data_IF_132005816251
#
_entry.id   IF_132005816251
#
_cell.length_a   1.000
_cell.length_b   1.000
_cell.length_c   1.000
_cell.angle_alpha   90.00
_cell.angle_beta   90.00
_cell.angle_gamma   90.00
#
_symmetry.space_group_name_H-M   'P 1'
#
loop_
_entity.id
_entity.type
_entity.pdbx_description
1 polymer ?
#
# COMPACT_ATOMS: atom_id res chain seq x y z
N UNK A 1 -27.98 -18.77 11.26
CA UNK A 1 -26.97 -19.39 11.91
C UNK A 1 -25.67 -18.82 12.31
N UNK A 2 -25.40 -18.83 13.67
CA UNK A 2 -23.63 -17.22 13.65
C UNK A 2 -22.62 -18.06 13.75
N UNK A 3 -21.56 -18.42 13.32
CA UNK A 3 -20.18 -18.91 13.23
C UNK A 3 -19.41 -18.19 14.19
N UNK A 4 -19.32 -18.47 15.62
CA UNK A 4 -18.08 -17.89 16.70
C UNK A 4 -16.63 -18.65 15.32
N UNK A 5 -16.07 -17.90 15.19
CA UNK A 5 -14.53 -18.35 14.86
C UNK A 5 -13.57 -18.56 15.89
N UNK A 6 -12.58 -19.41 16.87
CA UNK A 6 -11.62 -19.59 17.40
C UNK A 6 -10.80 -18.57 17.29
N UNK A 7 -10.46 -18.37 18.51
CA UNK A 7 -9.16 -17.19 19.14
C UNK A 7 -7.87 -17.60 18.43
N UNK A 8 -7.75 -19.19 18.07
CA UNK A 8 -6.22 -19.63 17.73
C UNK A 8 -6.55 -20.19 16.26
N UNK A 9 -5.60 -19.49 15.29
CA UNK A 9 -5.22 -19.72 14.10
C UNK A 9 -4.38 -21.66 13.93
N UNK A 10 -5.02 -22.23 14.15
CA UNK A 10 -4.92 -23.77 13.91
C UNK A 10 -4.97 -24.24 11.88
N UNK A 11 -3.14 -24.31 11.92
CA UNK A 11 -3.38 -25.00 10.46
C UNK A 11 -4.59 -25.74 10.04
N UNK A 12 -4.47 -24.95 8.55
CA UNK A 12 -5.59 -25.31 8.07
C UNK A 12 -5.64 -27.09 7.79
N UNK A 13 -5.28 -28.10 8.18
CA UNK A 13 -5.04 -29.31 7.97
C UNK A 13 -6.33 -29.92 6.37
N UNK A 14 -5.56 -30.49 5.14
CA UNK A 14 -6.19 -30.36 4.10
C UNK A 14 -6.16 -32.07 4.09
N UNK A 15 -7.67 -32.60 4.50
CA UNK A 15 -7.85 -33.70 4.09
C UNK A 15 -8.75 -34.01 2.47
N UNK A 16 -7.33 -34.58 1.87
CA UNK A 16 -8.05 -34.96 0.36
C UNK A 16 -7.79 -36.54 0.57
N UNK A 17 -8.90 -36.56 -0.22
CA UNK A 17 -9.56 -37.73 0.16
C UNK A 17 -9.58 -38.24 -1.88
N UNK A 18 -8.11 -39.24 -2.47
CA UNK A 18 -8.32 -39.56 -3.52
C UNK A 18 -9.11 -41.22 -3.80
N UNK A 19 -10.13 -41.16 -4.33
CA UNK A 19 -10.73 -41.98 -4.10
C UNK A 19 -10.38 -42.88 -6.21
N UNK A 20 -9.11 -43.91 -5.87
CA UNK A 20 -9.07 -44.37 -6.86
C UNK A 20 -8.84 -46.07 -6.38
N UNK A 21 -9.79 -46.81 -6.24
CA UNK A 21 -9.15 -48.41 -5.93
C UNK A 21 -9.41 -49.00 -4.39
N UNK A 22 -9.92 -49.66 -3.96
CA UNK A 22 -9.68 -50.40 -2.96
C UNK A 22 -9.76 -50.55 -1.84
N UNK A 23 -9.82 -50.15 -0.40
CA UNK A 23 -9.90 -49.72 0.83
C UNK A 23 -9.55 -51.02 1.30
N UNK A 24 -7.91 -51.29 1.86
CA UNK A 24 -7.75 -51.77 2.76
C UNK A 24 -6.49 -51.51 3.25
N UNK A 25 -5.77 -50.44 2.48
CA UNK A 25 -4.14 -50.12 3.76
C UNK A 25 -4.32 -48.81 3.89
N UNK A 26 -4.42 -48.26 5.15
CA UNK A 26 -4.56 -46.67 5.46
C UNK A 26 -4.75 -45.46 4.44
N UNK A 27 -5.50 -45.50 3.94
CA UNK A 27 -6.19 -44.58 2.63
C UNK A 27 -6.62 -42.99 3.27
N UNK A 28 -5.58 -42.93 4.77
CA UNK A 28 -5.17 -41.50 4.79
C UNK A 28 -4.10 -40.84 4.92
N UNK A 29 -3.61 -40.25 4.26
CA UNK A 29 -2.17 -39.42 4.69
C UNK A 29 -2.27 -37.91 5.22
N UNK A 30 -2.10 -37.79 6.25
CA UNK A 30 -2.26 -36.56 7.09
C UNK A 30 -0.72 -36.01 6.77
N UNK A 31 -1.01 -35.05 5.42
CA UNK A 31 0.19 -33.78 5.00
C UNK A 31 0.03 -32.48 5.71
N UNK A 32 0.94 -32.09 6.42
CA UNK A 32 0.94 -30.88 6.36
C UNK A 32 1.37 -29.64 5.66
N UNK A 33 0.19 -28.95 4.59
CA UNK A 33 0.41 -28.39 3.44
C UNK A 33 0.59 -27.01 3.93
N UNK A 34 2.22 -26.56 4.20
CA UNK A 34 2.17 -25.58 3.96
C UNK A 34 2.23 -25.05 3.02
N UNK A 35 1.21 -24.10 2.38
CA UNK A 35 1.48 -23.42 1.42
C UNK A 35 2.35 -22.10 1.27
N UNK A 36 3.73 -22.49 0.68
CA UNK A 36 4.56 -21.91 -0.15
C UNK A 36 3.80 -20.23 -0.27
N UNK A 37 4.53 -18.93 0.58
CA UNK A 37 3.69 -17.82 0.41
C UNK A 37 4.51 -16.78 0.58
N UNK A 38 4.36 -15.64 0.08
CA UNK A 38 4.85 -14.50 0.05
C UNK A 38 3.91 -13.78 0.83
N UNK A 39 5.00 -12.74 1.80
CA UNK A 39 3.96 -12.14 2.64
C UNK A 39 4.76 -10.77 2.66
N UNK A 40 4.18 -9.57 2.13
CA UNK A 40 4.64 -8.32 2.42
C UNK A 40 3.64 -7.66 3.60
N UNK A 41 4.43 -7.21 4.88
CA UNK A 41 4.36 -6.45 5.82
C UNK A 41 4.85 -5.06 5.71
N UNK A 42 3.39 -4.42 5.80
CA UNK A 42 3.78 -3.32 6.21
C UNK A 42 3.44 -2.36 7.48
N UNK A 43 4.27 -1.76 7.70
CA UNK A 43 4.51 -1.92 9.16
C UNK A 43 4.43 -0.61 10.01
N UNK A 44 4.16 -0.59 11.16
CA UNK A 44 4.13 1.09 11.73
C UNK A 44 5.38 1.63 12.05
N UNK A 45 6.74 0.97 11.89
CA UNK A 45 7.87 1.92 12.05
C UNK A 45 8.45 2.75 10.75
N UNK A 46 8.21 3.62 11.35
CA UNK A 46 8.58 4.74 10.65
C UNK A 46 9.77 4.74 10.48
N UNK A 47 10.80 4.92 9.11
CA UNK A 47 11.37 5.37 8.45
C UNK A 47 12.72 6.63 8.40
N UNK A 48 11.23 7.44 8.05
CA UNK A 48 11.37 9.36 8.13
C UNK A 48 10.56 9.75 8.06
N UNK A 49 10.85 10.69 6.62
CA UNK A 49 9.89 11.25 6.24
C UNK A 49 10.22 11.93 4.61
N UNK A 50 9.16 12.08 4.01
CA UNK A 50 9.18 12.63 2.54
C UNK A 50 7.93 14.00 2.13
N UNK A 51 8.31 13.90 0.72
CA UNK A 51 7.69 14.87 0.21
C UNK A 51 6.24 14.07 -0.48
N UNK A 52 5.38 14.09 -0.56
CA UNK A 52 4.12 13.68 -1.36
C UNK A 52 3.00 15.22 -1.89
N UNK A 53 2.81 14.41 -3.08
CA UNK A 53 1.63 15.63 -3.89
C UNK A 53 0.52 15.77 -2.94
N UNK A 54 0.01 16.78 -2.75
CA UNK A 54 -1.59 16.63 -2.31
C UNK A 54 -2.73 16.89 -3.21
N UNK A 55 -3.32 16.09 -3.04
CA UNK A 55 -4.45 16.34 -3.79
C UNK A 55 -6.02 17.07 -2.81
N UNK A 56 -6.65 17.44 -4.18
CA UNK A 56 -7.73 17.99 -4.10
C UNK A 56 -7.36 19.96 -4.65
N UNK A 57 -6.31 20.07 -4.95
CA UNK A 57 -5.55 21.29 -5.29
C UNK A 57 -4.96 21.30 -6.51
N UNK A 58 -5.02 21.57 -7.60
CA UNK A 58 -4.11 21.83 -8.70
C UNK A 58 -3.32 23.05 -8.98
N UNK A 59 -2.70 23.60 -8.81
CA UNK A 59 -2.24 25.25 -9.40
C UNK A 59 -1.76 24.79 -10.73
N UNK A 60 -1.63 26.10 -11.47
CA UNK A 60 -1.68 26.19 -12.75
C UNK A 60 0.60 26.11 -12.76
N UNK A 61 1.27 26.76 -11.74
CA UNK A 61 2.32 26.58 -11.46
C UNK A 61 3.36 26.34 -10.93
N UNK A 62 2.54 25.21 -9.94
CA UNK A 62 3.78 24.19 -8.64
C UNK A 62 2.01 22.75 -8.30
N UNK A 63 3.01 22.03 -8.57
CA UNK A 63 2.11 21.39 -7.53
C UNK A 63 2.02 21.09 -5.68
N UNK A 64 1.32 21.01 -5.46
CA UNK A 64 0.92 21.40 -3.53
C UNK A 64 1.33 20.14 -3.10
N UNK A 65 2.65 19.95 -2.29
CA UNK A 65 2.78 19.03 -1.41
C UNK A 65 2.72 19.23 0.38
N UNK A 66 2.51 17.97 0.40
CA UNK A 66 2.96 17.96 1.95
C UNK A 66 4.30 16.89 2.37
N UNK A 67 4.63 17.14 3.83
CA UNK A 67 5.60 16.07 4.15
C UNK A 67 4.62 14.94 5.14
N UNK A 68 4.85 13.88 4.56
CA UNK A 68 4.55 12.89 5.35
C UNK A 68 5.24 11.42 5.92
N UNK A 69 5.17 11.17 6.72
CA UNK A 69 5.92 9.60 6.98
C UNK A 69 5.84 8.46 6.18
N UNK A 70 7.20 8.09 6.14
CA UNK A 70 7.73 6.82 5.95
C UNK A 70 7.14 5.68 6.55
N UNK A 71 7.22 4.53 5.98
CA UNK A 71 6.91 3.32 7.04
C UNK A 71 7.54 2.06 5.74
N UNK A 72 8.57 1.56 6.99
CA UNK A 72 9.25 0.58 6.75
C UNK A 72 8.23 -0.98 6.06
N UNK A 73 8.76 -1.67 5.00
CA UNK A 73 7.96 -2.83 4.63
C UNK A 73 8.78 -3.75 4.25
N UNK A 74 8.47 -5.21 4.87
CA UNK A 74 8.93 -6.48 5.12
C UNK A 74 8.37 -7.51 3.92
N UNK A 75 9.78 -8.41 3.07
CA UNK A 75 9.28 -9.27 2.17
C UNK A 75 9.89 -10.12 2.77
N UNK A 76 8.55 -11.13 3.16
CA UNK A 76 8.90 -12.12 4.24
C UNK A 76 8.60 -13.62 2.73
N UNK A 77 9.54 -14.51 2.77
CA UNK A 77 9.23 -15.76 2.24
C UNK A 77 9.31 -16.88 3.25
N UNK A 78 7.83 -17.21 2.94
CA UNK A 78 7.51 -18.99 3.82
C UNK A 78 7.76 -20.14 3.63
N UNK A 79 8.21 -20.79 3.58
CA UNK A 79 8.54 -22.01 3.02
C UNK A 79 8.49 -23.57 4.17
N UNK A 80 8.45 -24.54 3.59
CA UNK A 80 8.32 -25.78 4.21
C UNK A 80 9.40 -25.86 5.58
N UNK A 81 10.27 -25.58 5.18
CA UNK A 81 11.85 -25.30 5.84
C UNK A 81 12.21 -24.42 6.60
N UNK A 82 11.38 -22.94 6.58
CA UNK A 82 11.14 -21.87 7.00
C UNK A 82 9.68 -21.15 7.00
N UNK A 83 9.45 -21.93 8.24
CA UNK A 83 7.70 -21.55 8.87
C UNK A 83 7.74 -20.40 9.55
N UNK A 84 8.88 -19.57 10.23
CA UNK A 84 8.97 -18.38 10.59
C UNK A 84 8.95 -17.22 9.72
N UNK A 85 9.34 -17.34 8.74
CA UNK A 85 9.36 -16.80 7.41
C UNK A 85 10.56 -15.82 7.00
N UNK A 86 11.46 -16.22 6.15
CA UNK A 86 12.46 -15.15 5.59
C UNK A 86 12.76 -14.17 5.31
N UNK A 87 13.00 -13.06 6.05
CA UNK A 87 13.13 -11.84 5.36
C UNK A 87 14.32 -11.93 3.85
N UNK A 88 13.69 -11.80 2.59
CA UNK A 88 14.49 -11.50 1.97
C UNK A 88 14.72 -10.26 1.41
N UNK A 89 14.12 -8.82 1.45
CA UNK A 89 14.10 -7.44 1.44
C UNK A 89 13.29 -6.71 2.07
N UNK A 90 13.86 -5.37 2.40
CA UNK A 90 12.74 -4.32 2.58
C UNK A 90 13.23 -3.10 1.86
N UNK A 91 11.73 -2.41 2.10
CA UNK A 91 11.47 -1.04 1.02
C UNK A 91 10.60 -0.24 1.72
N UNK A 92 10.41 1.06 1.57
CA UNK A 92 9.47 2.35 2.45
C UNK A 92 8.52 2.25 1.22
N UNK A 93 7.47 2.65 1.90
CA UNK A 93 6.69 3.63 1.91
C UNK A 93 5.40 4.16 2.37
N UNK A 94 4.69 5.62 1.52
CA UNK A 94 3.64 6.37 2.61
C UNK A 94 2.84 5.75 2.75
N UNK A 95 1.69 5.78 4.03
CA UNK A 95 0.74 5.31 4.30
C UNK A 95 -0.22 6.31 4.30
N UNK A 96 0.14 7.59 4.54
CA UNK A 96 -1.02 8.53 4.62
C UNK A 96 -0.87 9.23 3.29
N UNK A 97 -2.28 9.97 3.39
CA UNK A 97 -2.93 10.10 2.03
C UNK A 97 -3.59 11.52 2.17
N UNK A 98 -3.12 12.74 1.83
CA UNK A 98 -3.94 14.02 2.41
C UNK A 98 -4.24 14.71 1.37
N UNK A 99 -5.63 15.45 1.67
CA UNK A 99 -6.90 15.56 0.34
C UNK A 99 -6.98 17.36 0.95
N UNK A 100 -6.88 18.14 0.72
CA UNK A 100 -7.04 19.44 1.15
C UNK A 100 -8.82 19.66 0.95
N UNK A 101 -9.54 20.01 2.23
CA UNK A 101 -10.72 19.86 1.85
C UNK A 101 -11.09 21.64 1.36
N UNK A 102 -10.03 22.42 1.41
CA UNK A 102 -10.42 23.66 0.88
C UNK A 102 -9.47 24.90 2.03
N UNK A 103 -9.80 26.34 2.15
CA UNK A 103 -9.40 27.18 3.31
C UNK A 103 -10.51 27.43 3.97
N UNK A 104 -10.04 27.30 4.95
CA UNK A 104 -10.91 27.79 5.80
C UNK A 104 -11.26 29.24 6.26
N UNK A 105 -12.45 29.64 7.23
CA UNK A 105 -12.23 31.34 7.74
C UNK A 105 -10.98 32.20 7.60
N UNK A 106 -10.31 31.56 8.49
CA UNK A 106 -8.29 32.08 8.92
C UNK A 106 -7.73 31.63 7.58
N UNK A 107 -8.22 31.20 6.26
CA UNK A 107 -7.12 31.04 5.02
C UNK A 107 -6.42 29.96 5.20
N UNK A 108 -6.34 29.43 6.09
CA UNK A 108 -5.67 27.97 6.27
C UNK A 108 -6.25 26.74 5.65
N UNK A 109 -5.11 25.79 5.10
CA UNK A 109 -6.00 24.84 4.31
C UNK A 109 -6.61 23.77 5.66
N UNK A 110 -7.66 23.52 5.46
CA UNK A 110 -8.46 22.22 6.20
C UNK A 110 -8.08 20.45 5.26
N UNK A 111 -7.76 19.91 5.78
CA UNK A 111 -6.65 18.50 5.45
C UNK A 111 -7.51 17.61 6.22
N UNK A 112 -7.61 16.63 5.14
CA UNK A 112 -8.27 14.99 5.64
C UNK A 112 -7.56 14.12 5.28
N UNK A 113 -7.05 13.20 6.04
CA UNK A 113 -6.52 11.81 5.88
C UNK A 113 -7.60 10.75 5.20
N UNK A 114 -7.33 10.24 4.21
CA UNK A 114 -7.58 9.74 3.69
C UNK A 114 -7.25 7.98 3.44
N UNK A 115 -6.06 8.21 4.31
CA UNK A 115 -5.34 6.76 4.20
C UNK A 115 -6.91 5.52 4.49
N UNK A 116 -5.96 4.48 3.97
CA UNK A 116 -6.95 3.30 4.17
C UNK A 116 -6.47 2.60 5.41
N UNK A 117 -7.77 2.52 6.19
CA UNK A 117 -7.55 2.30 7.42
C UNK A 117 -8.41 0.78 7.43
N UNK A 118 -8.08 -0.75 8.16
CA UNK A 118 -9.05 -1.79 7.67
C UNK A 118 -9.88 -1.56 8.97
N UNK A 119 -11.38 -1.54 8.53
CA UNK A 119 -12.70 -2.06 9.39
C UNK A 119 -12.54 -2.43 10.51
N UNK A 120 -11.26 -3.63 10.84
CA UNK A 120 -11.25 -4.49 11.48
C UNK A 120 -9.69 -4.89 11.49
N UNK A 121 -8.74 -4.95 12.33
CA UNK A 121 -7.74 -4.83 12.62
C UNK A 121 -7.18 -6.34 12.86
N UNK A 122 -7.99 -7.72 13.33
CA UNK A 122 -8.53 -8.40 13.01
C UNK A 122 -8.23 -9.05 12.09
N UNK A 123 -8.78 -8.15 10.71
CA UNK A 123 -8.66 -8.72 9.48
C UNK A 123 -7.91 -7.84 9.05
N UNK A 124 -6.64 -7.88 8.77
CA UNK A 124 -5.52 -6.89 8.34
C UNK A 124 -4.74 -7.64 7.39
N UNK A 125 -4.96 -8.89 7.09
CA UNK A 125 -4.04 -9.75 5.87
C UNK A 125 -5.40 -9.69 4.61
N UNK A 126 -4.66 -9.57 3.31
CA UNK A 126 -5.06 -8.97 2.50
C UNK A 126 -4.73 -10.25 1.15
N UNK A 127 -5.56 -10.74 0.33
CA UNK A 127 -4.56 -10.81 -0.50
C UNK A 127 -4.28 -9.96 -1.84
N UNK A 128 -3.69 -10.49 -2.89
CA UNK A 128 -2.83 -9.51 -4.06
C UNK A 128 -3.59 -9.95 -5.10
N UNK A 129 -4.10 -9.03 -6.08
CA UNK A 129 -4.27 -8.95 -7.53
C UNK A 129 -2.72 -8.28 -7.89
N UNK A 130 -1.94 -8.86 -9.08
CA UNK A 130 -1.23 -7.97 -9.68
C UNK A 130 -1.46 -7.01 -11.02
N UNK A 131 -1.55 -5.51 -11.20
CA UNK A 131 -1.34 -5.33 -12.71
C UNK A 131 -0.07 -4.98 -13.11
N UNK A 132 0.53 -5.47 -14.14
CA UNK A 132 1.33 -4.82 -15.15
C UNK A 132 1.18 -3.59 -15.44
N UNK A 133 2.52 -2.58 -15.31
CA UNK A 133 2.18 -1.66 -15.55
C UNK A 133 1.10 -0.35 -15.43
N UNK A 134 0.83 -0.10 -13.81
CA UNK A 134 0.36 1.33 -13.87
C UNK A 134 0.82 2.08 -12.92
N UNK A 135 0.60 3.79 -14.15
CA UNK A 135 -0.60 3.97 -14.05
C UNK A 135 -0.79 3.90 -15.84
N UNK A 136 0.29 3.17 -16.65
CA UNK A 136 0.08 3.32 -18.25
C UNK A 136 -0.15 1.60 -18.88
N UNK A 137 -1.41 1.60 -18.87
CA UNK A 137 -1.73 0.60 -19.12
C UNK A 137 -2.03 0.15 -20.24
N UNK A 138 -1.15 0.96 -21.32
CA UNK A 138 -1.24 0.77 -22.84
C UNK A 138 -0.18 0.27 -23.29
N UNK A 139 0.77 -0.96 -23.16
CA UNK A 139 1.99 -1.04 -23.94
C UNK A 139 1.98 -2.70 -24.18
N UNK A 140 2.52 -2.83 -25.49
CA UNK A 140 3.06 -4.34 -25.70
C UNK A 140 3.99 -4.93 -24.60
N UNK A 141 4.33 -4.09 -24.16
CA UNK A 141 5.31 -4.42 -23.39
C UNK A 141 5.46 -3.63 -21.87
N UNK A 142 5.64 -4.59 -20.70
CA UNK A 142 5.74 -4.32 -19.19
C UNK A 142 6.50 -3.25 -18.85
N UNK A 143 5.85 -1.55 -18.76
CA UNK A 143 6.72 -0.47 -18.42
C UNK A 143 7.82 -0.90 -17.10
N UNK A 144 7.54 -1.59 -16.04
CA UNK A 144 8.46 -1.31 -14.80
C UNK A 144 7.57 -0.65 -13.79
N UNK A 145 6.64 -0.39 -14.07
CA UNK A 145 5.60 0.45 -12.98
C UNK A 145 4.56 -0.39 -12.41
N UNK A 146 4.87 -1.63 -12.04
CA UNK A 146 3.68 -2.37 -11.39
C UNK A 146 2.87 -2.00 -9.98
N UNK A 147 1.77 -2.63 -9.94
CA UNK A 147 0.98 -2.28 -8.95
C UNK A 147 0.34 -3.71 -8.42
N UNK A 148 0.28 -3.68 -7.14
CA UNK A 148 -0.12 -4.74 -6.27
C UNK A 148 -1.19 -4.17 -5.14
N UNK A 149 -2.84 -4.39 -5.95
CA UNK A 149 -4.22 -3.97 -5.08
C UNK A 149 -4.03 -5.35 -4.23
N UNK A 150 -4.54 -4.95 -2.91
CA UNK A 150 -4.97 -5.35 -2.15
C UNK A 150 -6.38 -6.04 -2.51
N UNK A 151 -6.86 -7.35 -1.91
CA UNK A 151 -8.02 -7.80 -2.16
C UNK A 151 -8.71 -8.60 -1.02
N UNK A 152 -9.95 -8.78 -0.69
CA UNK A 152 -10.46 -9.88 0.12
C UNK A 152 -11.47 -10.95 -0.53
N UNK A 153 -11.18 -12.08 -1.07
CA UNK A 153 -11.76 -13.26 -0.93
C UNK A 153 -12.14 -12.94 -2.56
N UNK A 154 -10.91 -12.18 -3.55
CA UNK A 154 -10.63 -12.20 -4.80
C UNK A 154 -11.71 -10.36 -4.92
N UNK A 155 -12.18 -9.93 -4.27
CA UNK A 155 -12.87 -8.56 -4.20
C UNK A 155 -11.31 -7.20 -4.18
N UNK A 156 -11.95 -6.20 -4.84
CA UNK A 156 -10.76 -5.19 -5.03
C UNK A 156 -11.62 -3.94 -4.45
N UNK A 157 -12.69 -4.09 -4.40
CA UNK A 157 -14.14 -3.32 -3.04
C UNK A 157 -13.52 -3.81 -1.56
N UNK A 158 -12.99 -3.55 -0.52
CA UNK A 158 -12.97 -3.88 0.65
C UNK A 158 -12.79 -3.09 1.72
N UNK A 159 -13.68 -3.49 2.65
CA UNK A 159 -14.08 -2.77 3.81
C UNK A 159 -13.15 -1.56 4.58
N UNK A 160 -13.67 -0.87 4.95
CA UNK A 160 -12.58 0.06 5.40
C UNK A 160 -12.94 0.86 6.62
N UNK A 161 -12.67 1.63 7.40
CA UNK A 161 -13.06 2.35 8.32
C UNK A 161 -13.63 3.97 7.41
N UNK A 162 -14.62 4.48 8.35
CA UNK A 162 -15.59 5.76 7.79
C UNK A 162 -14.44 6.77 7.30
N UNK A 163 -14.50 7.32 6.02
CA UNK A 163 -13.56 8.82 6.33
C UNK A 163 -14.81 9.51 6.93
N UNK A 164 -13.90 10.76 7.77
CA UNK A 164 -14.92 11.79 8.33
C UNK A 164 -16.03 12.63 7.52
N UNK A 165 -15.11 12.48 6.41
CA UNK A 165 -15.85 13.77 5.24
C UNK A 165 -15.98 13.25 4.27
N UNK A 166 -16.98 13.14 3.36
CA UNK A 166 -17.12 13.08 2.00
C UNK A 166 -16.84 14.50 0.68
N UNK A 167 -17.17 15.26 1.47
CA UNK A 167 -17.65 17.05 1.01
C UNK A 167 -16.03 18.11 1.15
N UNK A 168 -16.12 18.72 0.40
CA UNK A 168 -15.39 19.76 0.88
C UNK A 168 -15.95 21.20 1.77
N UNK A 169 -15.15 21.91 2.31
CA UNK A 169 -15.61 23.17 2.77
C UNK A 169 -16.81 23.82 2.17
N UNK A 170 -16.78 23.93 0.66
CA UNK A 170 -17.80 24.60 0.31
C UNK A 170 -18.70 23.68 -0.29
N UNK A 171 -19.42 22.63 0.54
CA UNK A 171 -20.27 21.83 0.10
C UNK A 171 -19.89 20.89 -0.75
N UNK A 172 -19.48 21.29 -1.89
CA UNK A 172 -19.11 19.87 -3.24
C UNK A 172 -18.88 18.46 -2.78
N UNK A 173 -18.94 17.41 -3.29
CA UNK A 173 -18.36 15.64 -3.18
C UNK A 173 -17.10 16.31 -3.78
N UNK A 174 -16.40 15.51 -2.95
CA UNK A 174 -14.77 15.28 -2.94
C UNK A 174 -14.96 14.11 -4.05
N UNK A 175 -14.37 14.64 -5.79
CA UNK A 175 -13.96 13.63 -6.86
C UNK A 175 -13.01 12.37 -6.67
N UNK A 176 -13.29 11.23 -6.41
CA UNK A 176 -12.26 10.06 -5.98
C UNK A 176 -12.85 8.69 -5.62
N UNK A 177 -12.28 7.69 -6.51
CA UNK A 177 -13.08 6.78 -6.66
C UNK A 177 -13.49 5.74 -5.58
N UNK A 178 -13.56 6.41 -3.88
CA UNK A 178 -14.01 5.92 -2.90
C UNK A 178 -15.26 7.08 -2.87
N UNK A 179 -16.10 6.40 -3.34
CA UNK A 179 -17.48 7.16 -3.35
C UNK A 179 -18.58 6.38 -2.04
N UNK A 180 -18.16 5.05 -1.51
CA UNK A 180 -18.77 4.65 0.08
C UNK A 180 -18.32 4.87 0.71
N UNK A 181 -18.21 5.54 1.97
CA UNK A 181 -17.61 5.82 2.88
C UNK A 181 -17.10 4.33 3.55
N UNK A 182 -17.72 3.45 3.91
CA UNK A 182 -17.42 2.13 4.63
C UNK A 182 -16.74 1.25 3.62
N UNK A 183 -16.47 1.63 2.21
CA UNK A 183 -15.03 0.74 1.40
C UNK A 183 -14.43 1.52 0.88
N UNK A 184 -12.96 0.66 0.33
CA UNK A 184 -12.10 1.16 -0.25
C UNK A 184 -12.04 0.87 -1.51
N UNK A 185 -11.73 0.90 -2.65
CA UNK A 185 -11.54 0.27 -4.03
C UNK A 185 -10.02 0.34 -4.45
N UNK A 186 -9.20 -0.19 -4.77
CA UNK A 186 -7.56 -0.54 -5.90
C UNK A 186 -7.04 0.05 -4.89
N UNK A 187 -7.17 -0.04 -3.17
CA UNK A 187 -5.75 -0.06 -2.64
C UNK A 187 -5.00 -1.00 -3.36
N UNK A 188 -3.60 0.00 -3.45
CA UNK A 188 -2.92 -0.74 -3.93
C UNK A 188 -1.02 -0.61 -3.26
N UNK A 189 -0.22 -1.12 -3.22
CA UNK A 189 1.44 -0.35 -3.16
C UNK A 189 1.67 -0.55 -4.15
N UNK A 190 2.02 0.86 -4.96
CA UNK A 190 2.70 1.12 -6.31
C UNK A 190 3.64 2.27 -5.88
N UNK A 191 3.96 2.97 -7.55
CA UNK A 191 5.59 3.99 -7.41
C UNK A 191 4.83 5.26 -6.61
N UNK A 192 5.44 6.10 -5.88
CA UNK A 192 5.37 6.81 -5.34
C UNK A 192 6.52 7.79 -5.63
N UNK A 193 6.85 9.05 -4.50
CA UNK A 193 7.87 9.98 -4.96
C UNK A 193 7.32 10.64 -6.43
N UNK A 194 8.63 10.96 -6.59
CA UNK A 194 8.90 11.67 -8.05
C UNK A 194 9.23 10.27 -8.93
N UNK A 195 8.47 10.32 -10.18
CA UNK A 195 8.20 9.47 -10.93
C UNK A 195 8.15 9.81 -12.30
N UNK A 196 8.68 9.83 -13.34
CA UNK A 196 8.13 9.73 -14.99
C UNK A 196 7.22 9.16 -15.57
N UNK A 197 5.92 9.72 -16.23
CA UNK A 197 5.01 8.90 -16.92
C UNK A 197 5.44 9.51 -18.43
N UNK A 198 6.08 8.81 -19.60
CA UNK A 198 5.65 9.29 -20.95
C UNK A 198 6.55 10.28 -20.98
N UNK A 199 7.65 10.57 -20.07
CA UNK A 199 8.66 11.51 -20.36
C UNK A 199 8.59 12.87 -19.31
N UNK A 200 7.68 12.76 -18.59
CA UNK A 200 6.75 13.98 -17.70
C UNK A 200 6.78 13.17 -16.42
N UNK A 201 8.10 14.22 -15.47
CA UNK A 201 7.80 13.77 -13.96
C UNK A 201 6.56 14.13 -13.18
N UNK A 202 6.81 13.90 -12.32
CA UNK A 202 4.86 13.50 -11.43
C UNK A 202 5.74 13.28 -10.11
N UNK A 203 4.88 14.15 -9.09
CA UNK A 203 4.73 14.44 -7.63
C UNK A 203 3.96 13.18 -7.26
N UNK A 204 3.96 12.12 -6.67
CA UNK A 204 3.13 10.71 -6.06
C UNK A 204 2.03 11.69 -5.35
N UNK A 205 0.67 11.60 -5.40
CA UNK A 205 -0.04 11.70 -4.19
C UNK A 205 -0.46 10.58 -3.98
N UNK A 206 -1.29 10.44 -2.75
CA UNK A 206 -2.07 9.32 -2.63
C UNK A 206 -3.55 9.73 -2.48
N UNK A 207 -4.62 8.64 -2.37
CA UNK A 207 -6.20 8.43 -2.37
C UNK A 207 -6.11 7.39 -1.53
N UNK A 208 -5.60 6.98 -0.60
CA UNK A 208 -5.32 5.94 -0.02
C UNK A 208 -4.62 4.35 0.02
N UNK A 209 -3.61 4.79 -1.65
CA UNK A 209 -2.63 3.95 -1.50
C UNK A 209 -1.36 4.03 -0.80
N UNK A 210 -0.65 2.93 -1.25
CA UNK A 210 1.01 2.33 -0.55
C UNK A 210 1.83 3.18 -1.47
N UNK A 211 2.26 4.39 -1.23
CA UNK A 211 3.53 4.94 -2.26
C UNK A 211 4.66 4.18 -2.20
N UNK A 212 5.55 3.97 -3.13
CA UNK A 212 7.26 3.57 -3.02
C UNK A 212 8.09 5.08 -2.61
N UNK A 213 8.34 4.95 -1.84
CA UNK A 213 9.46 6.17 -1.86
C UNK A 213 10.80 5.57 -1.70
N UNK A 214 11.91 5.74 -2.45
CA UNK A 214 13.28 5.45 -2.96
C UNK A 214 14.36 5.91 -1.55
N UNK A 215 15.24 5.49 -0.76
CA UNK A 215 16.12 5.94 0.26
C UNK A 215 16.54 6.99 -0.03
N UNK A 216 16.78 7.67 -0.99
CA UNK A 216 17.20 8.73 -0.80
C UNK A 216 16.72 10.08 -0.84
N UNK A 217 15.20 10.11 -0.99
CA UNK A 217 14.13 10.70 -0.49
C UNK A 217 13.34 10.48 0.46
N UNK A 218 14.42 9.79 1.63
CA UNK A 218 13.58 9.99 2.61
C UNK A 218 14.76 10.92 3.93
N UNK A 219 14.35 11.72 4.59
CA UNK A 219 15.12 12.41 5.81
C UNK A 219 14.73 11.83 7.13
N UNK A 220 15.43 12.43 7.86
CA UNK A 220 15.29 11.91 8.99
C UNK A 220 13.71 12.81 10.27
N UNK A 221 13.22 13.38 9.49
CA UNK A 221 12.96 14.33 10.07
C UNK A 221 12.08 15.68 9.11
N UNK A 222 10.90 16.18 9.52
CA UNK A 222 9.83 16.86 8.78
C UNK A 222 10.88 18.07 8.58
N UNK A 223 11.63 18.79 9.41
CA UNK A 223 11.94 19.95 8.99
C UNK A 223 13.69 19.93 8.01
N UNK A 224 13.74 18.58 7.79
CA UNK A 224 15.10 18.24 6.70
C UNK A 224 14.49 18.14 5.44
N UNK A 225 12.95 17.15 5.41
CA UNK A 225 12.44 16.79 4.03
C UNK A 225 12.12 18.39 3.94
N UNK A 226 11.27 19.03 4.25
CA UNK A 226 10.95 20.72 4.01
C UNK A 226 12.29 21.67 3.73
N UNK A 227 13.88 20.98 3.77
CA UNK A 227 14.82 21.86 3.59
C UNK A 227 14.70 21.31 2.27
N UNK A 228 14.90 20.11 1.90
CA UNK A 228 14.94 19.69 0.65
C UNK A 228 14.15 19.75 -0.44
N UNK A 229 12.85 20.43 -0.11
CA UNK A 229 12.40 21.04 -0.66
C UNK A 229 12.82 22.18 -1.20
N UNK A 230 12.59 23.46 -0.20
CA UNK A 230 13.04 24.69 -0.25
C UNK A 230 14.41 24.76 -1.16
N UNK A 231 14.95 23.66 -1.02
CA UNK A 231 16.79 23.99 -1.87
C UNK A 231 16.39 23.10 -3.46
N UNK A 232 15.65 22.64 -4.03
CA UNK A 232 15.31 22.44 -5.36
C UNK A 232 16.53 21.01 -5.47
N UNK A 233 16.49 19.97 -4.03
CA UNK A 233 17.62 18.77 -3.77
C UNK A 233 16.20 17.61 -3.74
N UNK A 234 15.10 17.59 -3.57
CA UNK A 234 14.37 16.74 -3.45
C UNK A 234 13.66 16.12 -4.75
N UNK A 235 13.86 15.17 -5.54
CA UNK A 235 13.40 14.56 -6.41
C UNK A 235 14.52 14.83 -7.69
N UNK A 236 15.84 14.97 -7.73
CA UNK A 236 17.17 15.13 -8.43
C UNK A 236 17.09 13.38 -9.37
N UNK A 237 16.63 12.32 -8.68
CA UNK A 237 16.23 11.01 -9.38
C UNK A 237 14.86 10.41 -9.42
N UNK A 238 14.63 10.12 -10.09
CA UNK A 238 13.18 9.95 -10.25
C UNK A 238 12.87 8.20 -9.95
N UNK A 239 12.11 7.84 -8.71
CA UNK A 239 11.82 6.60 -8.50
C UNK A 239 11.76 5.18 -9.04
N UNK A 240 11.33 5.67 -10.53
CA UNK A 240 11.02 4.75 -11.62
C UNK A 240 12.09 3.31 -11.33
N UNK A 241 13.09 3.64 -11.83
CA UNK A 241 13.96 2.72 -11.53
C UNK A 241 14.19 1.36 -9.97
N UNK A 242 14.10 2.10 -8.73
CA UNK A 242 14.14 1.64 -7.93
C UNK A 242 13.07 0.76 -7.63
N UNK A 243 11.41 1.42 -7.96
CA UNK A 243 10.34 0.81 -7.81
C UNK A 243 9.94 -0.59 -8.73
N UNK A 244 10.75 -0.65 -9.91
CA UNK A 244 10.70 -1.29 -10.63
C UNK A 244 11.75 -2.65 -10.53
N UNK A 245 12.71 -1.91 -9.67
CA UNK A 245 14.04 -3.19 -9.07
C UNK A 245 13.22 -4.03 -7.76
N UNK A 246 12.61 -3.12 -7.27
CA UNK A 246 11.25 -3.95 -5.97
C UNK A 246 10.23 -5.05 -6.60
N UNK A 247 9.67 -4.17 -7.43
CA UNK A 247 8.28 -5.52 -7.90
C UNK A 247 9.05 -6.30 -8.78
N UNK A 248 9.93 -6.32 -9.53
CA UNK A 248 10.58 -7.30 -10.24
C UNK A 248 11.26 -8.43 -9.40
N UNK A 249 11.59 -7.87 -8.18
CA UNK A 249 11.99 -9.12 -7.21
C UNK A 249 10.81 -9.64 -6.11
N UNK A 250 9.38 -8.73 -5.99
CA UNK A 250 8.65 -9.67 -5.35
C UNK A 250 7.51 -10.42 -7.12
N UNK A 251 7.68 -10.57 -7.99
CA UNK A 251 7.20 -10.87 -8.86
C UNK A 251 7.84 -12.34 -8.97
N UNK A 252 9.23 -12.11 -9.04
CA UNK A 252 10.13 -13.46 -8.94
C UNK A 252 10.38 -14.58 -7.32
N UNK A 253 9.76 -13.97 -6.75
CA UNK A 253 9.70 -14.62 -5.57
C UNK A 253 7.73 -14.91 -5.40
N UNK A 254 7.03 -14.48 -6.11
CA UNK A 254 5.51 -14.72 -5.77
C UNK A 254 5.51 -15.58 -7.47
N UNK A 255 4.81 -14.57 -8.45
CA UNK A 255 3.95 -14.69 -9.34
C UNK A 255 4.77 -16.02 -9.95
N UNK A 256 6.38 -15.55 -10.21
CA UNK A 256 6.92 -17.15 -10.99
C UNK A 256 7.14 -17.77 -10.85
N UNK A 257 7.12 -18.29 -9.20
CA UNK A 257 7.21 -19.25 -9.01
C UNK A 257 5.88 -20.27 -8.46
N UNK A 258 4.43 -19.55 -8.95
CA UNK A 258 3.50 -20.28 -8.40
C UNK A 258 3.43 -19.74 -6.58
N UNK A 259 4.29 -19.26 -6.07
CA UNK A 259 3.64 -19.09 -4.45
C UNK A 259 2.33 -17.96 -4.40
N UNK A 260 1.19 -17.89 -3.53
CA UNK A 260 0.34 -17.17 -3.05
C UNK A 260 1.61 -16.25 -2.47
N UNK A 261 0.65 -14.84 -2.60
CA UNK A 261 1.41 -13.32 -2.43
C UNK A 261 0.40 -12.36 -1.66
N UNK A 262 0.33 -12.39 -0.27
CA UNK A 262 -0.49 -11.94 0.48
C UNK A 262 0.50 -10.44 1.24
N UNK A 263 -0.58 -9.91 1.62
CA UNK A 263 -0.03 -8.16 2.37
C UNK A 263 -1.31 -7.77 3.50
N UNK A 264 0.41 -7.80 4.20
CA UNK A 264 -0.37 -7.67 6.12
C UNK A 264 -0.14 -6.41 6.26
N UNK A 265 -0.77 -5.72 6.96
CA UNK A 265 -0.70 -4.60 7.62
C UNK A 265 -0.89 -4.16 8.85
N UNK A 266 0.13 -3.92 8.93
CA UNK A 266 0.30 -3.94 11.14
C UNK A 266 -0.51 -2.47 11.44
N UNK A 267 -0.84 -2.99 12.56
CA UNK A 267 -1.83 -1.98 13.74
C UNK A 267 -0.71 -0.87 13.88
N UNK A 268 -1.80 0.23 13.48
CA UNK A 268 -1.41 1.57 13.58
C UNK A 268 -2.71 2.14 14.62
N UNK A 269 -2.11 3.20 15.35
CA UNK A 269 -3.33 4.03 16.26
C UNK A 269 -3.69 5.67 15.83
N UNK A 270 -4.33 5.36 14.66
CA UNK A 270 -4.47 6.58 13.66
C UNK A 270 -4.79 7.79 14.13
N UNK A 271 -4.40 7.90 15.58
CA UNK A 271 -4.40 9.26 16.61
C UNK A 271 -3.02 9.76 16.56
N UNK A 272 -2.41 8.95 16.53
CA UNK A 272 -0.76 9.41 16.63
C UNK A 272 -0.18 9.78 14.79
N UNK A 273 -0.99 9.95 14.07
CA UNK A 273 -0.58 10.21 12.99
C UNK A 273 0.27 11.17 12.45
N UNK A 274 0.72 11.64 12.21
CA UNK A 274 1.56 12.76 12.26
C UNK A 274 0.20 13.64 10.95
N UNK A 275 0.48 15.16 11.32
CA UNK A 275 -0.23 15.96 10.85
C UNK A 275 0.72 17.00 10.14
N UNK A 276 0.16 17.09 8.73
CA UNK A 276 0.95 18.36 8.22
C UNK A 276 0.66 19.70 8.46
N UNK A 277 1.78 20.57 9.12
CA UNK A 277 1.55 21.41 9.30
C UNK A 277 1.53 22.76 8.28
N UNK A 278 1.88 22.48 7.19
CA UNK A 278 2.30 23.71 6.08
C UNK A 278 1.68 22.38 4.76
N UNK A 279 1.23 23.44 3.79
CA UNK A 279 1.70 23.22 2.47
C UNK A 279 2.70 23.67 1.85
N UNK A 280 3.51 22.90 1.02
CA UNK A 280 4.71 23.23 0.20
C UNK A 280 4.08 23.40 -1.35
N UNK A 281 5.41 24.15 -2.01
CA UNK A 281 5.53 24.66 -3.50
C UNK A 281 6.61 23.62 -4.30
N UNK A 282 5.88 22.24 -4.97
CA UNK A 282 7.48 21.76 -5.76
C UNK A 282 6.47 22.14 -6.89
#
# INVERSE_FOLDING_TARGET
>A
MSYRVPKERNITKLRVYTFFKKPSDKVSIEKEVLLSHIKIVITSEITGYTIQGLKGEDYIFSDPAVIVPTYKVNVNNYDADNKKGKLEFTFNVTRDAWYNLGKNENKKYELLNRAFVPKDWAQNLYGVYWIPSYPNQFKVARSGLDAFIFTRYGNRKIPAQPLKTQKLLNGKSIEHPRTEENFATDVMIHIGGTYEVKGYDHLGGSYGCFGFIPEDDIYPTPELAKKASENDVFDDKTSNDDWKNVADKIIKLSFQKNKELRILLEYRDEKNNYYPTEVLSE
#
